data_IF_632527099168
#
_entry.id   IF_632527099168
#
_cell.length_a   1.000
_cell.length_b   1.000
_cell.length_c   1.000
_cell.angle_alpha   90.00
_cell.angle_beta   90.00
_cell.angle_gamma   90.00
#
_symmetry.space_group_name_H-M   'P 1'
#
loop_
_entity.id
_entity.type
_entity.pdbx_description
1 polymer ?
#
# COMPACT_ATOMS: atom_id res chain seq x y z
N UNK A 1 -76.34 0.67 4.84
CA UNK A 1 -74.75 0.07 5.30
C UNK A 1 -74.06 0.10 3.99
N UNK A 2 -72.78 0.70 4.37
CA UNK A 2 -71.89 1.12 3.30
C UNK A 2 -71.16 -0.43 2.17
N UNK A 3 -70.65 0.44 1.47
CA UNK A 3 -69.68 -0.06 0.53
C UNK A 3 -69.55 -0.71 -0.80
N UNK A 4 -69.35 -0.81 -1.89
CA UNK A 4 -67.62 -0.25 -2.23
C UNK A 4 -67.39 -0.21 -3.85
N UNK A 5 -67.44 1.10 -3.97
CA UNK A 5 -66.76 1.51 -5.58
C UNK A 5 -65.80 1.60 -5.84
N UNK A 6 -65.08 0.30 -6.54
CA UNK A 6 -63.96 0.03 -6.91
C UNK A 6 -63.58 0.91 -8.34
N UNK A 7 -62.56 2.02 -7.80
CA UNK A 7 -61.78 2.47 -8.94
C UNK A 7 -60.63 1.33 -9.77
N UNK A 8 -61.07 1.17 -10.96
CA UNK A 8 -59.83 0.60 -11.94
C UNK A 8 -58.86 2.00 -11.90
N UNK A 9 -57.90 0.96 -12.03
CA UNK A 9 -56.24 1.86 -11.72
C UNK A 9 -56.11 2.05 -13.76
N UNK A 10 -55.68 3.50 -13.90
CA UNK A 10 -55.22 3.70 -15.14
C UNK A 10 -53.89 2.90 -15.63
N UNK A 11 -53.99 2.15 -16.37
CA UNK A 11 -52.88 1.40 -17.57
C UNK A 11 -51.57 2.77 -17.90
N UNK A 12 -51.04 3.21 -17.60
CA UNK A 12 -49.91 3.77 -18.12
C UNK A 12 -49.30 3.11 -19.14
N UNK A 13 -49.21 3.14 -20.24
CA UNK A 13 -48.46 2.75 -20.94
C UNK A 13 -46.72 2.96 -21.08
N UNK A 14 -46.35 1.21 -20.31
CA UNK A 14 -44.87 1.17 -20.44
C UNK A 14 -44.29 1.16 -21.43
N UNK A 15 -43.52 1.61 -22.10
CA UNK A 15 -42.70 1.13 -23.33
C UNK A 15 -41.67 1.00 -22.93
N UNK A 16 -40.73 -0.40 -23.02
CA UNK A 16 -39.57 -1.00 -22.91
C UNK A 16 -38.84 -0.91 -23.85
N UNK A 17 -38.34 0.17 -23.80
CA UNK A 17 -36.74 0.51 -24.78
C UNK A 17 -35.76 -0.46 -24.12
N UNK A 18 -35.67 -1.67 -24.53
CA UNK A 18 -34.29 -2.18 -24.32
C UNK A 18 -33.08 -1.79 -25.12
N UNK A 19 -32.15 -1.21 -24.64
CA UNK A 19 -30.79 -0.28 -25.13
C UNK A 19 -30.15 -1.69 -25.19
N UNK A 20 -30.03 -2.12 -26.02
CA UNK A 20 -28.63 -3.26 -26.37
C UNK A 20 -27.52 -2.55 -26.26
N UNK A 21 -26.52 -2.22 -25.03
CA UNK A 21 -25.37 -2.08 -24.84
C UNK A 21 -24.36 -2.68 -25.82
N UNK A 22 -24.18 -2.51 -26.76
CA UNK A 22 -22.80 -3.44 -27.36
C UNK A 22 -21.27 -2.60 -26.90
N UNK A 23 -21.10 -4.02 -25.42
CA UNK A 23 -19.84 -3.64 -24.97
C UNK A 23 -18.59 -3.74 -26.16
N UNK A 24 -17.95 -2.85 -26.66
CA UNK A 24 -16.75 -2.58 -27.26
C UNK A 24 -15.79 -2.94 -26.41
N UNK A 25 -14.94 -4.23 -26.44
CA UNK A 25 -14.01 -4.33 -26.35
C UNK A 25 -12.54 -3.74 -27.05
N UNK A 26 -12.30 -3.02 -26.60
CA UNK A 26 -11.11 -2.48 -27.01
C UNK A 26 -10.19 -3.41 -26.48
N UNK A 27 -9.40 -4.08 -26.94
CA UNK A 27 -8.56 -5.09 -27.00
C UNK A 27 -7.13 -4.26 -27.13
N UNK A 28 -6.50 -4.13 -25.94
CA UNK A 28 -4.90 -3.34 -26.14
C UNK A 28 -4.36 -4.21 -26.92
N UNK A 29 -3.38 -3.45 -27.54
CA UNK A 29 -2.44 -3.95 -28.36
C UNK A 29 -1.31 -4.34 -27.98
N UNK A 30 -0.89 -6.01 -28.75
CA UNK A 30 -0.09 -6.30 -27.46
C UNK A 30 1.24 -5.39 -27.42
N UNK A 31 1.79 -5.07 -26.61
CA UNK A 31 3.09 -4.00 -26.28
C UNK A 31 4.33 -5.52 -26.32
N UNK A 32 4.79 -4.98 -27.02
CA UNK A 32 6.27 -6.19 -26.49
C UNK A 32 7.18 -5.54 -25.88
N UNK A 33 7.68 -5.62 -25.08
CA UNK A 33 8.58 -5.00 -24.16
C UNK A 33 9.94 -4.75 -24.42
N UNK A 34 10.28 -5.33 -25.58
CA UNK A 34 11.70 -4.99 -26.36
C UNK A 34 11.11 -4.01 -27.34
N UNK A 35 10.50 -3.07 -27.54
CA UNK A 35 9.78 -2.24 -28.22
C UNK A 35 9.67 -0.73 -27.16
N UNK A 36 9.97 -0.68 -25.71
CA UNK A 36 9.54 -0.05 -25.05
C UNK A 36 11.47 0.38 -24.61
N UNK A 37 11.59 2.16 -24.45
CA UNK A 37 12.58 2.53 -24.46
C UNK A 37 12.87 2.19 -23.61
N UNK A 38 14.37 1.91 -23.21
CA UNK A 38 15.29 1.18 -22.19
C UNK A 38 15.05 2.69 -21.10
N UNK A 39 14.84 1.92 -19.89
CA UNK A 39 15.10 2.75 -18.80
C UNK A 39 16.84 2.98 -18.49
N UNK A 40 17.09 4.63 -18.70
CA UNK A 40 18.75 4.61 -18.83
C UNK A 40 18.57 5.88 -17.12
N UNK A 41 19.61 6.36 -16.59
CA UNK A 41 19.50 7.32 -15.63
C UNK A 41 19.81 8.43 -15.81
N UNK A 42 19.98 8.73 -17.13
CA UNK A 42 19.95 10.11 -17.86
C UNK A 42 18.34 10.83 -17.96
N UNK A 43 17.43 9.41 -17.67
CA UNK A 43 16.47 10.09 -18.05
C UNK A 43 15.51 10.48 -16.61
N UNK A 44 16.29 10.65 -15.53
CA UNK A 44 15.67 10.63 -14.20
C UNK A 44 16.49 12.37 -13.85
N UNK A 45 15.83 13.04 -13.47
CA UNK A 45 16.15 14.17 -12.87
C UNK A 45 15.86 14.23 -11.39
N UNK A 46 16.88 14.88 -10.73
CA UNK A 46 16.87 15.01 -9.40
C UNK A 46 16.12 16.12 -9.17
N UNK A 47 14.81 16.19 -8.45
CA UNK A 47 13.76 17.45 -7.97
C UNK A 47 14.14 17.91 -6.27
N UNK A 48 14.76 17.17 -6.07
CA UNK A 48 15.39 17.62 -4.48
C UNK A 48 14.93 16.83 -3.40
N UNK A 49 14.89 17.33 -1.94
CA UNK A 49 14.43 16.02 -1.00
C UNK A 49 13.95 16.95 -0.17
N UNK A 50 13.99 16.06 0.92
CA UNK A 50 13.20 16.50 2.18
C UNK A 50 13.94 16.00 3.65
N UNK A 51 13.80 16.64 4.64
CA UNK A 51 14.50 15.50 6.23
C UNK A 51 13.43 14.92 6.81
N UNK A 52 13.49 13.60 7.50
CA UNK A 52 12.66 13.07 8.35
C UNK A 52 12.82 13.67 9.77
N UNK A 53 12.10 13.72 10.66
CA UNK A 53 11.87 14.61 12.29
C UNK A 53 13.49 13.38 12.96
N UNK A 54 14.32 14.22 13.64
CA UNK A 54 14.97 13.57 14.57
C UNK A 54 14.32 12.61 16.14
N UNK A 55 14.64 11.68 16.80
CA UNK A 55 14.03 11.56 17.84
C UNK A 55 13.08 9.75 17.61
N UNK A 56 12.44 9.95 18.81
CA UNK A 56 11.72 8.65 18.79
C UNK A 56 10.45 9.13 18.85
N UNK A 57 9.74 7.88 18.44
CA UNK A 57 8.06 8.53 18.38
C UNK A 57 7.59 6.90 18.07
N UNK A 58 6.42 6.86 19.47
CA UNK A 58 6.07 5.71 19.16
C UNK A 58 6.94 4.65 19.81
N UNK A 59 7.39 3.55 19.33
CA UNK A 59 8.04 2.35 19.25
C UNK A 59 9.37 2.71 18.62
N UNK A 60 9.71 3.39 18.02
CA UNK A 60 10.77 3.24 17.15
C UNK A 60 10.98 4.93 16.80
N UNK A 61 12.56 4.86 15.82
CA UNK A 61 12.78 6.36 15.07
C UNK A 61 13.33 6.04 13.77
N UNK A 62 13.54 7.36 13.12
CA UNK A 62 13.90 7.60 12.03
C UNK A 62 15.63 7.51 12.01
N UNK A 63 15.92 7.97 13.08
CA UNK A 63 17.85 8.09 12.81
C UNK A 63 18.18 6.53 12.80
N UNK A 64 17.33 5.32 12.20
CA UNK A 64 18.08 3.79 12.13
C UNK A 64 17.25 3.15 11.42
N UNK A 65 16.43 4.03 10.56
CA UNK A 65 15.10 3.74 9.33
C UNK A 65 16.31 2.51 8.30
N UNK A 66 15.70 1.43 8.51
CA UNK A 66 16.05 0.77 7.36
C UNK A 66 16.39 0.95 5.81
N UNK A 67 15.79 2.26 5.37
CA UNK A 67 15.00 2.63 4.37
C UNK A 67 14.29 1.87 3.43
N UNK A 68 13.19 0.94 4.35
CA UNK A 68 11.90 0.23 3.17
C UNK A 68 10.95 1.87 3.72
N UNK A 69 10.21 1.81 2.08
CA UNK A 69 9.26 3.02 2.05
C UNK A 69 7.86 3.09 1.14
N UNK A 70 6.99 3.42 1.11
CA UNK A 70 6.15 3.74 0.56
C UNK A 70 5.13 4.82 0.16
N UNK A 71 4.64 5.44 -0.77
CA UNK A 71 3.68 6.35 -0.56
C UNK A 71 2.42 5.83 -0.01
N UNK A 72 1.65 7.02 0.67
CA UNK A 72 0.54 6.84 0.77
C UNK A 72 -0.51 7.75 0.15
N UNK A 73 -1.81 8.00 0.86
CA UNK A 73 -2.22 8.29 -0.27
C UNK A 73 -2.37 9.03 -0.94
N UNK A 74 -2.75 9.57 -2.50
CA UNK A 74 -2.83 10.60 -2.75
C UNK A 74 -1.11 11.07 -3.23
N UNK A 75 -0.31 9.99 -2.45
CA UNK A 75 1.03 10.70 -2.82
C UNK A 75 1.63 12.13 -2.34
N UNK A 76 0.95 12.04 -0.97
CA UNK A 76 1.19 13.35 -0.20
C UNK A 76 1.97 12.86 0.98
N UNK A 77 2.36 11.81 1.42
CA UNK A 77 2.57 11.27 2.47
C UNK A 77 3.66 10.11 2.13
N UNK A 78 4.38 9.60 3.28
CA UNK A 78 4.88 8.24 2.94
C UNK A 78 5.46 7.67 4.39
N UNK A 79 5.23 6.50 4.25
CA UNK A 79 5.46 5.27 4.98
C UNK A 79 6.84 4.96 5.19
N UNK A 80 7.26 4.92 6.44
CA UNK A 80 8.66 4.58 6.58
C UNK A 80 8.97 3.42 7.39
N UNK A 81 9.72 2.32 7.35
CA UNK A 81 10.03 2.06 8.36
C UNK A 81 11.10 2.04 9.28
N UNK A 82 11.22 1.59 10.83
CA UNK A 82 12.06 2.35 11.19
C UNK A 82 12.97 1.20 11.44
N UNK A 83 13.75 1.36 12.72
CA UNK A 83 14.88 0.40 13.10
C UNK A 83 14.53 -0.88 12.94
N UNK A 84 15.50 -1.88 12.78
CA UNK A 84 15.69 -3.48 12.52
C UNK A 84 14.99 -4.37 13.84
N UNK A 85 15.02 -3.53 15.06
CA UNK A 85 14.90 -4.46 16.31
C UNK A 85 13.04 -4.54 16.29
N UNK A 86 12.72 -3.24 15.75
CA UNK A 86 11.41 -3.07 16.21
C UNK A 86 10.38 -3.21 14.78
N UNK A 87 11.10 -2.77 13.95
CA UNK A 87 10.16 -3.30 12.54
C UNK A 87 8.78 -2.64 12.82
N UNK A 88 8.66 -1.32 12.94
CA UNK A 88 7.70 -0.70 13.32
C UNK A 88 7.39 0.48 12.12
N UNK A 89 5.99 0.71 12.10
CA UNK A 89 5.97 1.53 10.28
C UNK A 89 5.17 2.70 11.00
N UNK A 90 5.78 4.24 10.54
CA UNK A 90 5.44 5.02 10.80
C UNK A 90 4.77 6.14 9.90
N UNK A 91 4.13 6.85 9.40
CA UNK A 91 3.51 7.81 8.49
C UNK A 91 3.93 9.29 9.03
N UNK A 92 4.65 9.51 7.51
CA UNK A 92 5.17 11.40 7.50
C UNK A 92 4.43 11.81 6.48
N UNK A 93 4.19 13.51 6.56
CA UNK A 93 4.15 13.94 5.39
C UNK A 93 5.31 14.32 4.26
N UNK A 94 4.90 14.63 3.21
CA UNK A 94 6.36 14.82 2.06
C UNK A 94 6.10 16.48 2.17
N UNK A 95 6.87 17.33 2.74
CA UNK A 95 6.64 18.59 2.49
C UNK A 95 7.11 19.09 0.82
N UNK A 96 6.91 20.09 0.80
CA UNK A 96 7.17 21.20 -0.33
C UNK A 96 8.70 20.53 -0.59
N UNK A 97 9.27 19.88 -1.53
CA UNK A 97 10.54 19.38 -2.12
C UNK A 97 11.31 20.69 -2.65
N UNK A 98 12.59 20.68 -1.58
CA UNK A 98 13.54 21.64 -2.15
C UNK A 98 14.35 21.46 -2.84
N UNK A 99 14.32 21.71 -4.12
CA UNK A 99 16.01 21.33 -5.37
C UNK A 99 17.17 21.62 -4.74
N UNK A 100 17.94 21.26 -4.02
CA UNK A 100 19.34 21.44 -3.33
C UNK A 100 19.90 20.28 -2.53
N UNK A 101 20.79 20.14 -2.58
CA UNK A 101 21.75 19.54 -2.47
C UNK A 101 22.55 19.27 -0.90
N UNK A 102 21.89 20.72 -0.06
CA UNK A 102 22.52 21.08 0.97
C UNK A 102 21.41 20.79 2.00
N UNK A 103 21.50 19.35 2.59
CA UNK A 103 20.33 18.80 3.57
C UNK A 103 19.78 19.90 4.50
N UNK A 104 20.72 21.06 4.83
CA UNK A 104 20.58 21.56 6.29
C UNK A 104 19.58 23.05 5.45
N UNK A 105 19.20 23.02 4.28
CA UNK A 105 18.22 23.70 3.54
C UNK A 105 17.01 22.91 3.14
N UNK A 106 16.74 21.66 3.50
CA UNK A 106 16.02 20.46 2.75
C UNK A 106 14.80 21.06 4.05
N UNK A 107 13.70 21.15 3.39
CA UNK A 107 12.45 20.98 4.45
C UNK A 107 11.96 19.75 5.39
N UNK A 108 11.53 20.02 6.28
CA UNK A 108 10.72 18.96 7.40
C UNK A 108 10.10 18.03 6.82
N UNK A 109 10.01 16.86 7.08
CA UNK A 109 8.32 15.85 7.24
C UNK A 109 7.90 15.99 8.45
N UNK A 110 6.43 16.39 8.35
CA UNK A 110 5.59 16.15 9.81
C UNK A 110 5.22 14.79 10.21
N UNK A 111 5.15 14.44 11.67
CA UNK A 111 4.91 12.79 11.51
C UNK A 111 3.32 12.94 11.67
N UNK A 112 2.71 12.32 11.17
CA UNK A 112 1.24 11.82 10.58
C UNK A 112 0.75 10.59 11.23
N UNK A 113 1.62 9.52 11.92
CA UNK A 113 1.37 8.20 12.52
C UNK A 113 2.66 7.89 13.04
N UNK A 114 2.53 7.86 14.39
CA UNK A 114 3.84 7.43 15.35
C UNK A 114 3.96 5.82 14.35
N UNK A 115 5.51 5.56 15.16
CA UNK A 115 6.10 4.04 14.73
C UNK A 115 5.30 3.07 15.17
N UNK A 116 4.85 1.94 14.29
CA UNK A 116 3.48 1.44 15.44
C UNK A 116 3.93 -0.15 14.29
N UNK A 117 4.17 -1.26 15.61
CA UNK A 117 4.43 -3.19 15.36
C UNK A 117 3.30 -3.25 14.81
N UNK A 118 3.84 -4.11 13.49
CA UNK A 118 2.23 -4.73 12.87
C UNK A 118 2.81 -6.45 12.66
N UNK A 119 3.80 -6.78 12.74
CA UNK A 119 4.32 -8.48 12.44
C UNK A 119 3.77 -9.01 13.92
N UNK A 120 3.26 -9.04 14.84
CA UNK A 120 2.73 -9.38 15.62
C UNK A 120 1.03 -9.14 16.26
N UNK A 121 0.27 -8.89 15.60
CA UNK A 121 -0.62 -8.43 15.65
C UNK A 121 -1.96 -9.33 14.24
N UNK A 122 -1.20 -9.77 13.67
CA UNK A 122 -2.26 -11.04 13.05
C UNK A 122 -2.97 -11.92 13.32
N UNK A 123 -4.27 -11.99 13.28
CA UNK A 123 -5.23 -12.86 13.39
C UNK A 123 -4.55 -14.41 13.60
N UNK A 124 -3.75 -15.28 13.03
CA UNK A 124 -3.04 -15.93 12.99
C UNK A 124 -2.13 -16.50 13.26
N UNK A 125 -1.46 -15.03 13.90
CA UNK A 125 0.24 -15.26 14.85
C UNK A 125 0.79 -15.20 13.57
N UNK A 126 2.54 -15.08 14.22
CA UNK A 126 3.67 -15.60 13.39
C UNK A 126 4.15 -17.11 13.50
N UNK A 127 3.84 -17.71 13.13
CA UNK A 127 4.26 -18.60 12.77
C UNK A 127 5.13 -19.08 12.54
N UNK A 128 5.85 -18.72 11.04
CA UNK A 128 7.10 -18.66 10.68
C UNK A 128 8.42 -17.16 10.49
N UNK A 129 7.73 -16.98 12.21
CA UNK A 129 8.73 -16.29 12.55
C UNK A 129 9.04 -15.21 11.78
N UNK A 130 8.28 -14.47 11.03
CA UNK A 130 8.39 -13.41 10.26
C UNK A 130 9.58 -12.08 11.14
N UNK A 131 10.26 -11.77 10.71
CA UNK A 131 11.47 -10.49 11.64
C UNK A 131 11.91 -9.64 10.49
N UNK A 132 11.43 -9.40 9.23
CA UNK A 132 11.85 -8.14 8.74
C UNK A 132 10.66 -7.71 8.06
N UNK A 133 10.40 -6.56 7.83
CA UNK A 133 9.71 -6.10 6.64
C UNK A 133 10.76 -5.63 5.09
N UNK A 134 10.75 -6.51 4.12
CA UNK A 134 11.42 -6.14 3.34
C UNK A 134 10.56 -5.02 1.74
N UNK A 135 9.70 -4.99 1.88
CA UNK A 135 8.73 -3.89 1.34
C UNK A 135 7.19 -3.69 1.83
N UNK A 136 6.71 -2.10 1.22
CA UNK A 136 5.43 -2.29 1.56
C UNK A 136 4.81 -1.35 0.31
N UNK A 137 3.29 -1.37 0.55
CA UNK A 137 2.76 -0.51 -1.17
C UNK A 137 1.08 0.01 -0.27
N UNK A 138 0.77 0.95 -0.38
CA UNK A 138 -0.41 1.19 0.13
C UNK A 138 -1.34 1.18 -1.43
N UNK A 139 -2.46 0.17 -0.94
CA UNK A 139 -3.71 0.04 -1.94
C UNK A 139 -5.21 0.73 -1.24
N UNK A 140 -5.78 0.99 -1.86
CA UNK A 140 -7.37 1.17 -1.27
C UNK A 140 -7.63 1.17 0.04
N UNK A 141 -6.46 2.13 0.65
CA UNK A 141 -7.21 2.36 2.03
C UNK A 141 -6.06 1.38 3.28
N UNK A 142 -5.46 0.61 2.52
CA UNK A 142 -4.84 -0.89 3.51
C UNK A 142 -3.36 -0.25 3.25
N UNK A 143 -2.49 -1.21 3.65
CA UNK A 143 -1.18 -1.11 3.80
C UNK A 143 -0.61 -2.94 3.52
N UNK A 144 -0.65 -3.03 2.45
CA UNK A 144 0.23 -4.11 2.05
C UNK A 144 1.78 -4.75 2.93
N UNK A 145 2.21 -5.48 3.52
CA UNK A 145 3.41 -5.64 3.44
C UNK A 145 4.44 -6.63 4.21
N UNK A 146 5.20 -6.64 3.06
CA UNK A 146 5.86 -7.92 2.95
C UNK A 146 7.19 -8.13 3.66
N UNK A 147 7.27 -9.23 4.03
CA UNK A 147 8.01 -9.68 5.05
C UNK A 147 9.03 -11.04 4.86
N UNK A 148 9.98 -11.26 5.49
CA UNK A 148 10.71 -12.26 5.98
C UNK A 148 11.65 -12.55 7.00
N UNK A 149 11.77 -13.90 7.04
CA UNK A 149 12.71 -13.83 8.20
C UNK A 149 14.32 -14.12 8.03
N UNK A 150 14.39 -13.11 8.95
CA UNK A 150 16.36 -12.75 8.52
C UNK A 150 17.17 -13.75 8.38
N UNK A 151 16.92 -14.72 9.54
CA UNK A 151 17.49 -16.06 9.70
C UNK A 151 17.26 -17.41 9.59
N UNK A 152 16.36 -17.42 8.34
CA UNK A 152 15.53 -18.66 7.90
C UNK A 152 16.58 -19.88 7.68
N UNK A 153 17.37 -20.53 8.34
CA UNK A 153 18.02 -21.78 8.74
C UNK A 153 17.62 -23.44 7.81
N UNK A 154 16.49 -23.01 7.82
CA UNK A 154 15.16 -24.02 6.90
C UNK A 154 14.90 -24.17 5.88
N UNK A 155 15.20 -22.93 5.41
CA UNK A 155 14.16 -22.38 4.01
C UNK A 155 13.06 -22.51 3.86
N UNK A 156 12.25 -22.61 5.26
CA UNK A 156 10.63 -22.85 4.78
C UNK A 156 9.71 -21.94 5.19
N UNK A 157 10.09 -20.44 5.26
CA UNK A 157 9.36 -19.56 5.32
C UNK A 157 8.51 -19.71 4.17
N UNK A 158 7.21 -19.79 3.86
CA UNK A 158 6.24 -19.88 2.80
C UNK A 158 5.07 -18.31 2.79
N UNK A 159 5.06 -17.66 4.28
CA UNK A 159 4.15 -16.53 4.81
C UNK A 159 5.19 -15.67 4.39
N UNK A 160 4.31 -14.55 3.27
CA UNK A 160 5.25 -13.31 3.36
C UNK A 160 4.88 -12.23 3.50
N UNK A 161 3.64 -12.14 3.25
CA UNK A 161 3.02 -10.71 3.66
C UNK A 161 1.64 -10.49 4.41
N UNK A 162 1.76 -9.59 4.93
CA UNK A 162 0.91 -8.87 6.03
C UNK A 162 -0.65 -7.62 5.23
N UNK A 163 -1.39 -7.32 5.56
CA UNK A 163 -2.17 -6.54 5.15
C UNK A 163 -2.84 -5.73 6.80
N UNK A 164 -2.59 -4.78 6.77
CA UNK A 164 -2.82 -3.31 7.81
C UNK A 164 -3.90 -2.67 7.15
N UNK A 165 -5.15 -3.78 7.39
CA UNK A 165 -6.61 -3.12 7.06
C UNK A 165 -7.07 -1.24 6.78
N UNK A 166 -6.80 -0.74 7.94
CA UNK A 166 -6.93 0.68 7.64
C UNK A 166 -5.68 1.58 7.85
N UNK A 167 -4.84 1.75 6.59
CA UNK A 167 -3.15 2.78 6.62
C UNK A 167 -3.62 3.84 7.34
N UNK A 168 -4.44 4.88 7.54
CA UNK A 168 -4.84 5.96 7.88
C UNK A 168 -4.83 5.46 9.23
N UNK A 169 -4.98 4.49 10.27
CA UNK A 169 -4.71 3.93 11.66
C UNK A 169 -4.04 3.07 12.02
N UNK A 170 -2.39 3.25 11.61
CA UNK A 170 -1.62 1.85 11.99
C UNK A 170 -1.74 1.36 13.33
N UNK A 171 -1.59 1.94 14.09
CA UNK A 171 -1.99 1.29 15.42
C UNK A 171 -3.56 0.85 16.07
N UNK A 172 -4.26 1.19 15.62
CA UNK A 172 -5.95 0.97 15.82
C UNK A 172 -6.18 0.04 14.67
N UNK A 173 -5.32 -0.05 13.38
CA UNK A 173 -5.52 -0.71 12.48
C UNK A 173 -5.86 -2.47 12.82
N UNK A 174 -6.55 -3.68 12.31
CA UNK A 174 -6.35 -5.04 12.51
C UNK A 174 -5.13 -5.12 11.37
N UNK A 175 -4.60 -6.14 11.46
CA UNK A 175 -4.12 -6.87 10.83
C UNK A 175 -4.05 -8.03 10.24
N UNK A 176 -4.28 -8.30 8.86
CA UNK A 176 -4.90 -9.73 7.86
C UNK A 176 -3.10 -10.48 7.90
N UNK A 177 -3.74 -11.72 7.68
CA UNK A 177 -2.01 -12.50 7.08
C UNK A 177 -1.81 -13.75 8.33
N UNK A 178 -0.23 -13.88 7.92
CA UNK A 178 0.80 -13.51 7.32
C UNK A 178 -0.03 -14.58 5.77
N UNK A 179 0.01 -14.18 4.67
CA UNK A 179 -0.42 -14.94 3.78
C UNK A 179 0.78 -15.42 2.79
N UNK A 180 0.65 -17.11 2.87
CA UNK A 180 2.35 -17.15 2.02
C UNK A 180 1.64 -17.83 0.49
N UNK A 181 2.53 -17.79 -0.91
CA UNK A 181 2.71 -18.61 -1.79
C UNK A 181 2.55 -20.06 -1.74
N UNK A 182 2.19 -20.93 -2.75
CA UNK A 182 2.47 -22.12 -2.48
C UNK A 182 3.84 -22.47 -3.01
N UNK A 183 4.64 -22.19 -3.08
CA UNK A 183 6.31 -21.95 -3.76
C UNK A 183 7.06 -21.02 -3.13
N UNK A 184 8.11 -21.28 -1.92
CA UNK A 184 9.15 -20.62 -2.00
C UNK A 184 9.24 -18.78 -1.96
N UNK A 185 8.92 -18.35 -1.73
CA UNK A 185 8.82 -16.65 -2.39
C UNK A 185 9.51 -16.17 -1.29
N UNK A 186 10.86 -15.36 -1.94
CA UNK A 186 11.57 -14.05 -1.70
C UNK A 186 10.45 -13.24 -1.75
N UNK A 187 9.64 -12.68 -1.17
CA UNK A 187 8.94 -11.18 -1.58
C UNK A 187 10.38 -10.27 -2.02
N UNK A 188 9.86 -9.81 -2.87
CA UNK A 188 10.56 -8.45 -3.32
C UNK A 188 10.41 -7.68 -2.54
N UNK A 189 11.10 -6.04 -1.90
CA UNK A 189 10.60 -5.22 -1.37
C UNK A 189 9.75 -4.22 -2.01
N UNK A 190 9.68 -4.33 -3.55
CA UNK A 190 8.66 -3.63 -3.81
C UNK A 190 7.38 -4.06 -4.65
N UNK A 191 6.23 -3.46 -4.30
CA UNK A 191 4.92 -4.14 -4.54
C UNK A 191 4.28 -3.39 -5.89
N UNK A 192 4.30 -3.59 -7.11
CA UNK A 192 3.28 -2.67 -7.91
C UNK A 192 1.84 -2.80 -8.32
N UNK A 193 1.16 -2.06 -8.32
CA UNK A 193 -0.16 -2.93 -8.86
C UNK A 193 -0.28 -3.27 -10.45
N UNK A 194 -0.67 -4.39 -10.77
CA UNK A 194 -0.98 -4.46 -12.71
C UNK A 194 -2.32 -4.02 -12.83
N UNK A 195 -2.77 -3.29 -13.37
CA UNK A 195 -3.89 -2.94 -14.10
C UNK A 195 -3.95 -3.54 -14.75
N UNK A 196 -5.49 -4.30 -14.54
CA UNK A 196 -5.80 -5.44 -15.71
C UNK A 196 -5.83 -5.40 -17.34
N UNK A 197 -5.72 -5.55 -18.47
CA UNK A 197 -6.25 -4.96 -19.91
C UNK A 197 -7.11 -5.07 -19.95
#
# INVERSE_FOLDING_TARGET
MKNFSRSFPNIKRLVIISLMSVSSFITAAPYEPSNLPLMDISQLEYVGGFRLPGGNYGESSFGYSEGKITLGAGGNSMFVVGHAHQQAIAEVSIPAIVNTTNVANMNYATIMQDFSRVLNRTETGNSQQQDRISGMEYYNGRLLVNTYEYYDGAGDAAHTTLVVNNAASLAGSSVAGFYGFDQEAVASGWITPLTPS
#
